data_IF_558445113466
#
_entry.id   IF_558445113466
#
_cell.length_a   1.000
_cell.length_b   1.000
_cell.length_c   1.000
_cell.angle_alpha   90.00
_cell.angle_beta   90.00
_cell.angle_gamma   90.00
#
_symmetry.space_group_name_H-M   'P 1'
#
loop_
_entity.id
_entity.type
_entity.pdbx_description
1 polymer ?
#
# COMPACT_ATOMS: atom_id res chain seq x y z
N UNK A 1 -4.77 -10.02 2.49
CA UNK A 1 -5.86 -10.52 3.53
C UNK A 1 -5.03 -10.52 5.09
N UNK A 2 -6.18 -10.33 5.91
CA UNK A 2 -5.69 -10.27 7.61
C UNK A 2 -4.39 -10.87 7.74
N UNK A 3 -4.69 -12.15 7.91
CA UNK A 3 -4.13 -13.22 8.65
C UNK A 3 -2.02 -13.04 7.86
N UNK A 4 -2.76 -12.95 6.34
CA UNK A 4 -0.78 -13.05 5.78
C UNK A 4 -0.53 -11.96 6.21
N UNK A 5 -1.05 -10.63 6.23
CA UNK A 5 -0.40 -9.27 6.24
C UNK A 5 -0.19 -8.86 7.81
N UNK A 6 -0.54 -9.23 8.45
CA UNK A 6 -0.05 -9.39 10.24
C UNK A 6 0.91 -10.30 10.37
N UNK A 7 0.96 -11.37 9.44
CA UNK A 7 2.33 -12.23 9.95
C UNK A 7 3.75 -11.71 9.04
N UNK A 8 3.26 -11.17 8.09
CA UNK A 8 4.21 -10.55 7.78
C UNK A 8 4.89 -9.15 7.98
N UNK A 9 3.82 -8.05 9.24
CA UNK A 9 3.84 -7.28 9.41
C UNK A 9 5.02 -7.41 10.60
N UNK A 10 4.84 -8.36 11.28
CA UNK A 10 5.40 -8.75 12.28
C UNK A 10 6.95 -9.49 12.04
N UNK A 11 6.93 -10.01 11.14
CA UNK A 11 8.25 -10.51 10.80
C UNK A 11 9.23 -9.28 10.31
N UNK A 12 8.54 -8.48 9.59
CA UNK A 12 9.72 -7.11 9.28
C UNK A 12 9.25 -6.01 10.14
N UNK A 13 8.68 -6.22 10.96
CA UNK A 13 9.14 -5.08 11.87
C UNK A 13 8.17 -4.02 11.05
N UNK A 14 7.31 -4.09 10.39
CA UNK A 14 6.60 -2.87 10.01
C UNK A 14 5.41 -1.96 10.65
N UNK A 15 5.10 -1.10 10.67
CA UNK A 15 4.00 -0.80 12.00
C UNK A 15 2.79 -0.50 11.91
N UNK A 16 2.39 -0.26 10.84
CA UNK A 16 0.90 -0.82 10.04
C UNK A 16 1.14 -1.30 8.83
N UNK A 17 -0.27 -1.96 9.06
CA UNK A 17 -0.94 -2.74 7.99
C UNK A 17 -1.99 -2.87 7.48
N UNK A 18 -2.85 -2.81 6.58
CA UNK A 18 -4.18 -2.78 6.23
C UNK A 18 -4.77 -3.94 5.05
N UNK A 19 -5.62 -5.04 4.87
CA UNK A 19 -6.09 -5.73 4.34
C UNK A 19 -7.46 -5.78 4.55
N UNK A 20 -7.66 -6.75 3.21
CA UNK A 20 -9.48 -6.97 3.58
C UNK A 20 -9.37 -8.52 4.21
N UNK A 21 -10.65 -8.73 4.92
CA UNK A 21 -10.77 -9.80 6.11
C UNK A 21 -11.51 -10.69 5.36
N UNK A 22 -10.93 -11.81 5.36
CA UNK A 22 -12.32 -13.05 4.45
C UNK A 22 -13.46 -13.51 6.11
N UNK A 23 -14.19 -13.56 5.17
CA UNK A 23 -15.60 -13.94 6.22
C UNK A 23 -15.11 -15.34 6.29
N UNK A 24 -15.55 -16.05 7.28
CA UNK A 24 -15.27 -17.64 7.90
C UNK A 24 -16.43 -17.96 8.62
N UNK A 25 -16.84 -18.74 8.47
CA UNK A 25 -18.46 -19.47 9.10
C UNK A 25 -17.94 -21.04 9.04
N UNK A 26 -18.17 -21.68 10.19
CA UNK A 26 -17.81 -22.49 10.62
C UNK A 26 -16.56 -23.45 10.23
N UNK A 27 -15.71 -22.13 10.56
CA UNK A 27 -14.21 -22.94 9.44
C UNK A 27 -14.15 -22.93 7.56
N UNK A 28 -14.98 -22.47 7.56
CA UNK A 28 -15.23 -21.90 5.91
C UNK A 28 -15.14 -21.05 5.18
N UNK A 29 -14.72 -20.40 4.48
CA UNK A 29 -14.88 -19.14 3.58
C UNK A 29 -15.76 -19.09 3.00
N UNK A 30 -17.05 -18.13 3.38
CA UNK A 30 -17.95 -17.76 2.84
C UNK A 30 -18.28 -16.99 1.70
N UNK A 31 -17.11 -16.76 0.91
CA UNK A 31 -16.90 -15.78 -0.61
C UNK A 31 -17.46 -14.33 0.18
N UNK A 32 -17.15 -14.09 1.02
CA UNK A 32 -17.09 -12.77 1.17
C UNK A 32 -15.98 -12.16 2.62
N UNK A 33 -16.10 -10.59 2.15
CA UNK A 33 -15.01 -10.38 3.09
C UNK A 33 -16.26 -9.41 4.37
N UNK A 34 -15.05 -8.78 5.28
CA UNK A 34 -15.86 -9.17 6.53
C UNK A 34 -15.60 -7.56 6.78
N UNK A 35 -16.50 -6.60 6.56
CA UNK A 35 -16.69 -4.98 7.12
C UNK A 35 -15.73 -4.52 7.63
N UNK A 36 -14.79 -3.47 7.78
CA UNK A 36 -14.38 -3.24 8.54
C UNK A 36 -14.81 -1.30 9.10
N UNK A 37 -14.00 -0.41 9.75
CA UNK A 37 -14.46 0.69 10.15
C UNK A 37 -14.31 1.21 8.44
N UNK A 38 -13.69 1.14 7.94
CA UNK A 38 -13.09 1.69 6.55
C UNK A 38 -13.90 1.33 5.14
N UNK A 39 -15.07 0.36 5.51
CA UNK A 39 -15.24 -0.73 4.16
C UNK A 39 -14.84 -1.88 4.15
N UNK A 40 -15.39 -2.78 3.37
CA UNK A 40 -15.22 -4.13 3.21
C UNK A 40 -13.84 -4.23 2.05
N UNK A 41 -13.49 -3.46 1.49
CA UNK A 41 -12.60 -3.70 0.60
C UNK A 41 -11.42 -2.75 0.66
N UNK A 42 -10.38 -3.33 0.60
CA UNK A 42 -9.23 -1.95 0.93
C UNK A 42 -8.96 -1.76 -0.72
N UNK A 43 -9.13 -1.15 -1.12
CA UNK A 43 -9.25 -0.20 -2.60
C UNK A 43 -8.23 0.85 -2.82
N UNK A 44 -8.40 1.75 -3.97
CA UNK A 44 -7.72 2.80 -4.29
C UNK A 44 -7.28 3.48 -3.62
N UNK A 45 -8.67 4.13 -2.87
CA UNK A 45 -9.66 5.19 -2.17
C UNK A 45 -9.33 4.89 -0.77
N UNK A 46 -8.96 3.92 -0.11
CA UNK A 46 -8.69 3.53 0.90
C UNK A 46 -6.83 2.97 1.36
N UNK A 47 -6.55 2.86 0.63
CA UNK A 47 -4.86 3.10 0.04
C UNK A 47 -4.12 4.47 0.35
N UNK A 48 -5.18 5.72 -0.25
CA UNK A 48 -4.99 6.86 -0.13
C UNK A 48 -5.20 7.01 1.53
N UNK A 49 -6.15 6.76 1.65
CA UNK A 49 -6.70 7.15 3.19
C UNK A 49 -5.63 6.82 4.19
N UNK A 50 -5.53 5.63 4.01
CA UNK A 50 -4.56 4.90 4.65
C UNK A 50 -3.10 5.49 5.04
N UNK A 51 -2.13 6.24 3.44
CA UNK A 51 -1.22 6.61 3.27
C UNK A 51 -1.86 8.20 4.29
N UNK A 52 -2.69 8.93 4.15
CA UNK A 52 -2.79 10.09 4.83
C UNK A 52 -3.00 9.89 6.38
N UNK A 53 -3.95 8.59 6.72
CA UNK A 53 -3.60 9.05 7.95
C UNK A 53 -2.67 8.37 8.93
N UNK A 54 -1.74 7.34 8.16
CA UNK A 54 -0.72 6.93 9.01
C UNK A 54 0.57 8.33 8.93
N UNK A 55 0.80 9.24 8.29
CA UNK A 55 1.72 10.27 7.81
C UNK A 55 0.87 11.09 9.51
N UNK A 56 -0.39 11.53 9.02
CA UNK A 56 -0.99 12.41 10.50
C UNK A 56 -0.65 11.54 11.77
N UNK A 57 -0.75 10.82 11.77
CA UNK A 57 -0.35 10.03 13.40
C UNK A 57 1.06 10.25 13.48
N UNK A 58 2.26 10.21 12.90
CA UNK A 58 3.30 9.80 12.58
C UNK A 58 3.97 12.33 12.59
N UNK A 59 2.80 12.38 12.57
CA UNK A 59 3.38 14.23 12.27
C UNK A 59 3.64 14.28 11.56
N UNK A 60 3.81 13.69 10.03
CA UNK A 60 4.70 14.48 8.71
C UNK A 60 3.24 14.69 7.93
N UNK A 61 4.04 15.39 6.85
CA UNK A 61 3.18 16.46 5.71
C UNK A 61 3.10 15.10 5.15
N UNK A 62 2.09 14.99 3.71
CA UNK A 62 1.85 14.51 2.87
C UNK A 62 3.45 13.98 2.08
N UNK A 63 3.95 15.09 1.72
CA UNK A 63 5.07 15.87 0.97
C UNK A 63 6.18 14.98 1.33
N UNK A 64 6.02 14.47 2.92
CA UNK A 64 7.32 13.77 3.40
C UNK A 64 7.11 12.22 3.26
N UNK A 65 6.11 11.52 2.72
CA UNK A 65 6.05 10.33 2.60
C UNK A 65 6.30 9.25 0.93
N UNK A 66 6.64 8.25 0.87
CA UNK A 66 6.94 7.60 -0.37
C UNK A 66 6.26 6.81 -0.53
N UNK A 67 5.19 6.64 -1.93
CA UNK A 67 4.22 5.79 -2.05
C UNK A 67 4.95 4.68 -3.15
N UNK A 68 4.84 3.47 -3.33
CA UNK A 68 5.14 2.93 -3.90
C UNK A 68 4.57 1.57 -4.42
N UNK A 69 3.70 1.38 -5.44
CA UNK A 69 2.57 0.69 -6.39
C UNK A 69 2.88 -0.49 -7.23
N UNK A 70 2.32 -0.79 -8.03
CA UNK A 70 1.90 -2.00 -9.40
C UNK A 70 1.10 -1.53 -10.63
N UNK A 71 0.11 -1.49 -9.39
CA UNK A 71 -1.44 -1.01 -10.10
C UNK A 71 -2.34 0.05 -10.42
N UNK A 72 -3.10 0.51 -10.68
CA UNK A 72 -4.08 0.90 -11.03
C UNK A 72 -4.83 1.72 -9.47
N UNK A 73 -5.17 0.40 -9.38
CA UNK A 73 -5.77 1.07 -7.67
C UNK A 73 -4.73 1.69 -6.89
N UNK A 74 -3.70 1.35 -7.33
CA UNK A 74 -2.50 2.29 -6.19
C UNK A 74 -2.41 4.08 -6.64
N UNK A 75 -2.84 4.33 -7.83
CA UNK A 75 -2.48 5.47 -8.02
C UNK A 75 -2.73 6.52 -7.14
N UNK A 76 -4.47 6.43 -6.60
CA UNK A 76 -4.97 7.83 -5.44
C UNK A 76 -3.83 7.64 -4.62
N UNK A 77 -3.44 6.88 -4.17
CA UNK A 77 -1.94 6.61 -2.85
C UNK A 77 -0.91 7.23 -3.44
N UNK A 78 -0.40 6.77 -4.72
CA UNK A 78 0.99 7.77 -5.18
C UNK A 78 1.10 8.92 -5.37
N UNK A 79 -0.68 9.58 -5.95
CA UNK A 79 -0.82 10.64 -5.97
C UNK A 79 -0.70 12.06 -5.01
N UNK A 80 -1.13 11.27 -3.58
CA UNK A 80 -1.02 11.73 -2.22
C UNK A 80 0.48 12.11 -1.99
N UNK A 81 1.05 11.12 -2.08
CA UNK A 81 3.02 11.35 -1.64
C UNK A 81 3.65 12.15 -2.19
N UNK A 82 4.15 12.43 -1.34
CA UNK A 82 5.48 13.24 -2.09
C UNK A 82 6.43 12.62 -2.67
N UNK A 83 6.34 11.15 -2.86
CA UNK A 83 7.52 10.65 -3.89
C UNK A 83 6.94 8.89 -4.23
N UNK A 84 6.14 9.03 -5.06
CA UNK A 84 5.41 7.76 -6.24
C UNK A 84 6.83 7.41 -6.70
N UNK A 85 6.62 5.89 -6.75
CA UNK A 85 7.31 4.94 -7.34
C UNK A 85 6.73 3.68 -7.82
N UNK A 86 6.59 3.82 -9.18
CA UNK A 86 6.52 2.44 -9.45
C UNK A 86 7.38 1.14 -9.95
N UNK A 87 6.91 0.01 -9.27
CA UNK A 87 7.64 -1.04 -8.93
C UNK A 87 6.73 -2.24 -9.47
N UNK A 88 7.69 -2.48 -10.77
CA UNK A 88 7.03 -3.56 -11.61
C UNK A 88 5.98 -3.46 -12.41
N UNK A 89 5.51 -2.27 -12.18
CA UNK A 89 4.44 -1.80 -12.87
C UNK A 89 3.86 -1.96 -14.29
N UNK A 90 2.47 -2.04 -14.78
CA UNK A 90 1.67 -1.35 -15.87
C UNK A 90 2.51 -0.45 -16.60
N UNK A 91 2.76 -0.07 -17.75
CA UNK A 91 2.84 1.27 -18.63
C UNK A 91 2.35 2.32 -18.26
N UNK A 92 0.74 2.10 -17.76
CA UNK A 92 0.01 3.42 -17.47
C UNK A 92 0.40 3.94 -16.06
N UNK A 93 1.16 2.82 -15.27
CA UNK A 93 0.69 3.21 -13.68
C UNK A 93 2.43 3.89 -13.87
N UNK A 94 3.78 3.45 -14.64
CA UNK A 94 4.76 3.91 -15.00
C UNK A 94 4.96 4.92 -15.55
N UNK A 95 4.02 5.69 -16.07
CA UNK A 95 3.63 6.99 -17.07
C UNK A 95 3.64 8.11 -15.63
N UNK A 96 2.45 7.50 -14.77
CA UNK A 96 1.91 8.42 -13.70
C UNK A 96 2.72 8.54 -12.80
N UNK A 97 3.82 8.07 -12.69
CA UNK A 97 4.91 7.97 -11.57
C UNK A 97 5.86 8.87 -11.44
N UNK A 98 7.05 9.13 -10.71
CA UNK A 98 8.04 9.93 -10.23
C UNK A 98 9.08 9.43 -10.82
N UNK A 99 8.99 7.67 -10.41
CA UNK A 99 10.25 7.43 -10.34
C UNK A 99 9.65 5.74 -10.75
N UNK A 100 10.23 5.02 -11.97
CA UNK A 100 9.82 3.68 -12.05
C UNK A 100 11.03 2.35 -11.44
N UNK A 101 10.96 1.35 -11.23
CA UNK A 101 11.81 0.48 -11.12
C UNK A 101 11.25 -0.66 -11.87
N UNK A 102 11.79 -0.93 -12.88
CA UNK A 102 11.47 -2.26 -13.23
C UNK A 102 12.52 -3.47 -13.50
N UNK A 103 13.14 -3.81 -12.46
CA UNK A 103 14.11 -4.61 -12.35
C UNK A 103 14.81 -5.28 -10.91
N UNK A 104 14.54 -5.94 -10.80
CA UNK A 104 15.83 -6.01 -9.39
C UNK A 104 14.56 -6.00 -8.28
N UNK A 105 14.54 -6.11 -7.27
CA UNK A 105 13.91 -6.30 -5.57
C UNK A 105 13.90 -4.56 -4.84
N UNK A 106 13.39 -4.40 -3.92
CA UNK A 106 12.64 -3.55 -3.42
C UNK A 106 13.71 -2.69 -3.01
N UNK A 107 14.98 -3.08 -2.42
CA UNK A 107 16.24 -2.43 -2.03
C UNK A 107 16.29 -1.81 -3.00
N UNK A 108 16.01 -1.71 -4.22
CA UNK A 108 16.62 -0.54 -5.37
C UNK A 108 15.87 0.57 -4.85
N UNK A 109 14.99 0.64 -4.23
CA UNK A 109 14.24 1.61 -3.75
C UNK A 109 15.45 2.69 -2.87
N UNK A 110 16.38 1.94 -2.01
CA UNK A 110 17.13 2.51 -1.74
C UNK A 110 18.60 3.71 -2.27
N UNK A 111 18.47 3.25 -3.35
CA UNK A 111 19.27 3.82 -4.81
C UNK A 111 18.67 5.04 -4.91
N UNK A 112 17.40 5.26 -5.27
CA UNK A 112 16.44 6.61 -5.45
C UNK A 112 16.26 7.45 -4.33
N UNK A 113 16.75 6.92 -3.27
CA UNK A 113 16.73 7.79 -1.89
C UNK A 113 18.02 8.43 -1.80
N UNK A 114 19.24 8.08 -1.99
CA UNK A 114 20.40 8.39 -2.10
C UNK A 114 20.51 9.77 -2.75
N UNK A 115 21.62 11.06 -2.29
CA UNK A 115 21.89 12.29 -2.77
C UNK A 115 22.71 11.98 -3.97
#
# INVERSE_FOLDING_TARGET
FTFLADRVKAQLGIQFARANVLDIENGLLTGRMVDQVWGDICDGAEKRRTLLEVASLLGLAPEQTIAVGDGANDLPMMEAAGLSVAFHAKPSVRAQAQVAINSGGLDRLLEVLQP
#
